data_IF_903390011302
#
_entry.id   IF_903390011302
#
_cell.length_a   1.000
_cell.length_b   1.000
_cell.length_c   1.000
_cell.angle_alpha   90.00
_cell.angle_beta   90.00
_cell.angle_gamma   90.00
#
_symmetry.space_group_name_H-M   'P 1'
#
loop_
_entity.id
_entity.type
_entity.pdbx_description
1 polymer ?
#
# COMPACT_ATOMS: atom_id res chain seq x y z
N UNK A 1 -6.26 -2.18 11.24
CA UNK A 1 -7.32 -1.10 11.29
C UNK A 1 -8.34 -1.31 12.80
N UNK A 2 -8.46 -2.63 13.31
CA UNK A 2 -8.40 -3.17 14.43
C UNK A 2 -7.66 -2.43 15.47
N UNK A 3 -8.17 -1.79 16.71
CA UNK A 3 -7.23 -1.47 18.37
C UNK A 3 -6.57 -2.79 19.16
N UNK A 4 -6.29 -2.35 19.71
CA UNK A 4 -5.61 -3.49 21.06
C UNK A 4 -6.95 -3.83 22.07
N UNK A 5 -7.92 -2.84 21.84
CA UNK A 5 -8.82 -3.23 22.47
C UNK A 5 -9.99 -4.18 21.67
N UNK A 6 -9.67 -4.61 20.46
CA UNK A 6 -10.79 -5.52 19.45
C UNK A 6 -11.50 -4.46 18.71
N UNK A 7 -11.94 -3.36 19.41
CA UNK A 7 -12.42 -2.32 18.90
C UNK A 7 -12.19 -2.15 17.30
N UNK A 8 -13.08 -1.54 16.41
CA UNK A 8 -12.56 -1.03 14.90
C UNK A 8 -11.84 0.48 15.21
N UNK A 9 -10.85 1.24 14.60
CA UNK A 9 -10.61 2.28 14.59
C UNK A 9 -11.65 3.12 13.66
N UNK A 10 -12.13 3.15 12.57
CA UNK A 10 -12.60 3.02 11.81
C UNK A 10 -13.43 1.75 11.15
N UNK A 11 -15.11 2.43 10.60
CA UNK A 11 -16.22 0.99 10.29
C UNK A 11 -15.18 0.87 9.29
N UNK A 12 -15.44 -0.82 9.31
CA UNK A 12 -14.79 -1.54 7.57
C UNK A 12 -15.68 -1.24 6.81
N UNK A 13 -15.03 -1.22 5.34
CA UNK A 13 -15.72 -1.27 4.08
C UNK A 13 -16.88 -2.41 4.17
N UNK A 14 -18.20 -2.23 3.72
CA UNK A 14 -19.01 -3.07 3.47
C UNK A 14 -18.85 -4.51 2.33
N UNK A 15 -17.82 -4.39 2.06
CA UNK A 15 -18.03 -5.77 0.89
C UNK A 15 -16.49 -6.83 2.06
N UNK A 16 -16.43 -7.60 1.32
CA UNK A 16 -15.71 -8.27 1.93
C UNK A 16 -13.94 -7.95 1.57
N UNK A 17 -13.45 -8.73 2.93
CA UNK A 17 -11.77 -8.38 2.75
C UNK A 17 -11.15 -8.72 1.23
N UNK A 18 -10.78 -8.05 0.74
CA UNK A 18 -9.87 -8.40 -0.71
C UNK A 18 -8.54 -9.45 -0.11
N UNK A 19 -8.68 -10.39 -0.57
CA UNK A 19 -7.71 -11.62 -0.73
C UNK A 19 -7.71 -12.32 -1.99
N UNK A 20 -6.29 -12.94 -2.14
CA UNK A 20 -6.02 -13.99 -3.33
C UNK A 20 -5.50 -15.37 -2.92
N UNK A 21 -5.29 -16.04 -4.12
CA UNK A 21 -5.07 -17.59 -3.43
C UNK A 21 -3.91 -17.33 -2.54
N UNK A 22 -3.11 -16.77 -2.71
CA UNK A 22 -1.77 -16.67 -2.05
C UNK A 22 -1.68 -15.84 -0.88
N UNK A 23 -2.58 -15.25 -0.39
CA UNK A 23 -2.19 -14.39 0.58
C UNK A 23 -3.53 -13.40 1.02
N UNK A 24 -4.14 -13.53 2.23
CA UNK A 24 -4.96 -12.93 2.72
C UNK A 24 -5.10 -11.14 3.61
N UNK A 25 -3.50 -11.20 3.52
CA UNK A 25 -2.95 -9.59 3.89
C UNK A 25 -1.50 -9.29 3.65
N UNK A 26 -0.95 -8.54 3.06
CA UNK A 26 0.23 -8.54 2.28
C UNK A 26 0.35 -6.92 2.55
N UNK A 27 -0.63 -6.26 3.21
CA UNK A 27 -0.46 -4.48 3.20
C UNK A 27 1.02 -3.75 3.47
N UNK A 28 1.60 -4.65 4.75
CA UNK A 28 2.52 -4.21 4.84
C UNK A 28 3.91 -4.42 3.98
N UNK A 29 3.92 -5.05 2.65
CA UNK A 29 4.77 -5.37 2.07
C UNK A 29 4.76 -3.89 1.11
N UNK A 30 2.91 -3.71 0.88
CA UNK A 30 2.89 -2.18 0.16
C UNK A 30 3.14 -1.18 0.32
N UNK A 31 3.31 -1.27 1.84
CA UNK A 31 3.78 0.17 2.91
C UNK A 31 5.20 -0.05 2.91
N UNK A 32 5.86 -0.66 3.07
CA UNK A 32 7.33 -0.96 3.11
C UNK A 32 8.01 0.06 2.06
N UNK A 33 9.48 0.69 2.33
CA UNK A 33 9.82 0.94 1.30
C UNK A 33 11.42 0.46 1.01
N UNK A 34 11.53 -0.42 1.62
CA UNK A 34 12.46 -1.74 1.01
C UNK A 34 12.24 -2.11 -0.56
N UNK A 35 12.98 -1.95 -1.29
CA UNK A 35 13.06 -2.34 -2.75
C UNK A 35 12.81 -3.14 -2.98
N UNK A 36 13.34 -4.60 -1.55
CA UNK A 36 13.74 -5.49 -2.07
C UNK A 36 12.01 -6.24 -1.67
N UNK A 37 11.04 -5.73 -0.71
CA UNK A 37 9.87 -6.18 -0.77
C UNK A 37 8.47 -5.69 -1.22
N UNK A 38 7.56 -7.03 -1.89
CA UNK A 38 6.43 -6.55 -2.21
C UNK A 38 6.51 -6.84 -3.61
N UNK A 39 6.02 -5.54 -4.68
CA UNK A 39 5.82 -5.71 -6.00
C UNK A 39 5.94 -4.26 -6.37
N UNK A 40 6.76 -3.89 -7.38
CA UNK A 40 6.56 -2.45 -8.02
C UNK A 40 8.19 -2.01 -7.82
N UNK A 41 8.27 -0.56 -7.62
CA UNK A 41 9.66 0.10 -7.80
C UNK A 41 9.12 1.21 -6.63
N UNK A 42 10.45 1.36 -5.76
CA UNK A 42 10.62 2.22 -4.89
C UNK A 42 11.16 3.93 -5.33
N UNK A 43 10.32 4.56 -5.39
CA UNK A 43 11.35 6.18 -5.94
C UNK A 43 11.39 7.03 -4.32
N UNK A 44 12.28 7.73 -4.41
CA UNK A 44 12.34 8.90 -3.32
C UNK A 44 11.37 10.17 -4.28
N UNK A 45 11.18 10.52 -3.78
CA UNK A 45 10.36 12.26 -4.14
C UNK A 45 11.25 12.75 -5.08
N UNK A 46 12.11 13.24 -5.18
CA UNK A 46 12.55 13.79 -6.48
C UNK A 46 12.90 12.43 -8.04
N UNK A 47 12.86 11.34 -7.41
CA UNK A 47 12.96 10.54 -8.31
C UNK A 47 11.61 10.24 -8.89
N UNK A 48 10.58 10.78 -8.14
CA UNK A 48 8.81 10.11 -8.58
C UNK A 48 8.96 11.89 -9.60
N UNK A 49 8.81 12.75 -9.09
CA UNK A 49 8.57 13.82 -9.54
C UNK A 49 9.87 14.00 -11.33
N UNK A 50 10.91 13.52 -11.15
CA UNK A 50 11.32 13.53 -12.33
C UNK A 50 10.91 12.74 -13.64
N UNK A 51 10.75 11.69 -12.88
CA UNK A 51 10.09 10.20 -14.01
C UNK A 51 8.12 10.48 -14.46
N UNK A 52 7.40 11.33 -13.44
CA UNK A 52 6.26 11.11 -13.61
C UNK A 52 5.52 12.79 -14.20
N UNK A 53 6.74 14.00 -13.39
CA UNK A 53 6.36 15.39 -13.72
C UNK A 53 6.02 16.04 -15.11
N UNK A 54 6.36 14.57 -16.17
CA UNK A 54 6.11 15.11 -17.43
C UNK A 54 4.52 16.28 -18.09
N UNK A 55 4.89 17.59 -17.62
CA UNK A 55 3.66 18.22 -18.63
C UNK A 55 4.25 18.57 -20.22
N UNK A 56 3.89 17.70 -21.21
CA UNK A 56 3.99 18.33 -22.58
C UNK A 56 3.05 19.93 -22.16
N UNK A 57 3.97 20.22 -23.02
CA UNK A 57 3.76 21.96 -23.48
C UNK A 57 2.30 21.73 -23.91
#
# INVERSE_FOLDING_TARGET
>A
MKGSSRNWRESPLPHPCTETGDSRMNLNDFISMDPEVGWGSIYTLSESVHQFSTCNC
#
